data_IF_355433035008
#
_entry.id   IF_355433035008
#
_cell.length_a   1.000
_cell.length_b   1.000
_cell.length_c   1.000
_cell.angle_alpha   90.00
_cell.angle_beta   90.00
_cell.angle_gamma   90.00
#
_symmetry.space_group_name_H-M   'P 1'
#
loop_
_entity.id
_entity.type
_entity.pdbx_description
1 polymer ?
#
# COMPACT_ATOMS: atom_id res chain seq x y z
N UNK A 1 -18.50 -27.52 5.85
CA UNK A 1 -17.84 -27.04 6.88
C UNK A 1 -17.60 -25.34 7.01
N UNK A 2 -18.47 -25.09 7.90
CA UNK A 2 -18.36 -23.48 8.33
C UNK A 2 -17.07 -23.39 8.67
N UNK A 3 -16.26 -22.19 7.95
CA UNK A 3 -15.24 -21.44 8.26
C UNK A 3 -15.36 -20.59 9.27
N UNK A 4 -14.72 -20.80 10.69
CA UNK A 4 -14.81 -19.93 11.59
C UNK A 4 -14.65 -18.45 11.05
N UNK A 5 -14.82 -17.12 11.73
CA UNK A 5 -14.65 -16.12 11.86
C UNK A 5 -12.91 -16.12 11.93
N UNK A 6 -12.23 -16.50 13.04
CA UNK A 6 -10.98 -16.85 13.12
C UNK A 6 -9.83 -17.23 11.77
N UNK A 7 -10.86 -17.83 11.06
CA UNK A 7 -10.02 -18.42 9.95
C UNK A 7 -10.15 -17.93 8.61
N UNK A 8 -11.09 -16.53 9.04
CA UNK A 8 -11.34 -15.19 8.18
C UNK A 8 -9.98 -14.34 8.49
N UNK A 9 -10.21 -14.40 9.47
CA UNK A 9 -8.57 -12.81 10.17
C UNK A 9 -6.92 -14.02 10.01
N UNK A 10 -7.15 -14.83 10.07
CA UNK A 10 -5.91 -15.57 9.95
C UNK A 10 -5.49 -15.41 8.31
N UNK A 11 -6.30 -15.59 7.76
CA UNK A 11 -6.53 -15.85 6.15
C UNK A 11 -6.08 -14.57 5.02
N UNK A 12 -6.35 -13.55 6.28
CA UNK A 12 -6.61 -11.70 5.42
C UNK A 12 -5.49 -11.56 5.39
N UNK A 13 -4.06 -12.08 5.78
CA UNK A 13 -2.91 -11.57 5.73
C UNK A 13 -2.73 -10.69 4.76
N UNK A 14 -2.54 -11.32 3.57
CA UNK A 14 -2.22 -10.57 2.49
C UNK A 14 -2.89 -9.39 1.82
N UNK A 15 -4.50 -9.43 2.42
CA UNK A 15 -5.21 -8.55 2.19
C UNK A 15 -4.61 -7.02 2.93
N UNK A 16 -4.13 -7.48 4.11
CA UNK A 16 -3.91 -6.32 4.99
C UNK A 16 -2.38 -5.78 4.50
N UNK A 17 -1.43 -6.88 4.07
CA UNK A 17 -0.69 -5.81 3.32
C UNK A 17 -1.03 -5.19 2.04
N UNK A 18 -1.80 -5.28 0.72
CA UNK A 18 -2.46 -5.01 -0.30
C UNK A 18 -2.73 -3.27 0.39
N UNK A 19 -3.74 -3.63 1.61
CA UNK A 19 -4.07 -2.16 1.83
C UNK A 19 -3.10 -1.33 2.93
N UNK A 20 -2.23 -1.93 3.62
CA UNK A 20 -0.71 -1.15 3.99
C UNK A 20 -0.32 -0.52 2.86
N UNK A 21 0.06 -1.40 1.60
CA UNK A 21 0.64 -0.47 0.10
C UNK A 21 -0.53 0.54 -0.42
N UNK A 22 -1.73 0.46 -0.44
CA UNK A 22 -2.56 1.44 -0.81
C UNK A 22 -2.62 2.74 -0.07
N UNK A 23 -3.16 2.76 1.15
CA UNK A 23 -2.50 3.91 2.22
C UNK A 23 -1.42 4.54 2.24
N UNK A 24 -0.66 4.01 1.53
CA UNK A 24 1.15 4.50 1.62
C UNK A 24 0.50 6.32 1.33
N UNK A 25 1.36 7.14 2.40
CA UNK A 25 1.68 8.43 2.02
C UNK A 25 1.73 9.12 0.67
N UNK A 26 2.22 8.46 -0.36
CA UNK A 26 1.75 8.87 -1.72
C UNK A 26 0.18 9.14 -2.02
N UNK A 27 -0.50 7.65 -1.84
CA UNK A 27 -1.75 8.20 -1.75
C UNK A 27 -2.52 8.87 -1.16
N UNK A 28 -2.35 8.90 0.24
CA UNK A 28 -2.70 10.01 1.05
C UNK A 28 -2.35 11.69 0.61
N UNK A 29 -1.12 12.09 0.44
CA UNK A 29 -0.81 12.76 0.05
C UNK A 29 -1.74 13.80 -1.47
N UNK A 30 -1.29 12.69 -2.84
CA UNK A 30 -2.53 12.73 -3.70
C UNK A 30 -3.54 12.97 -3.53
N UNK A 31 -4.21 12.23 -2.89
CA UNK A 31 -5.92 13.09 -2.04
C UNK A 31 -6.30 14.61 -1.54
N UNK A 32 -5.16 14.87 -0.95
CA UNK A 32 -5.12 15.89 -0.19
C UNK A 32 -4.95 17.04 -1.33
N UNK A 33 -3.72 16.51 -1.72
CA UNK A 33 -3.54 17.61 -2.76
C UNK A 33 -4.59 17.73 -4.00
N UNK A 34 -5.63 16.83 -4.10
CA UNK A 34 -7.01 16.90 -5.02
C UNK A 34 -7.78 17.92 -4.58
N UNK A 35 -8.06 17.33 -3.05
CA UNK A 35 -8.74 18.69 -2.36
C UNK A 35 -8.55 20.37 -2.18
N UNK A 36 -7.00 20.23 -2.56
CA UNK A 36 -6.62 21.85 -2.52
C UNK A 36 -7.10 22.67 -3.80
N UNK A 37 -6.49 22.03 -4.67
CA UNK A 37 -7.13 22.38 -6.05
C UNK A 37 -8.34 22.54 -6.55
N UNK A 38 -8.76 21.14 -6.23
CA UNK A 38 -10.15 21.37 -6.77
C UNK A 38 -11.54 21.60 -5.95
N UNK A 39 -10.73 21.14 -4.74
CA UNK A 39 -12.05 21.62 -3.46
C UNK A 39 -12.83 20.66 -3.22
N UNK A 40 -14.23 20.38 -3.10
CA UNK A 40 -15.14 19.20 -3.11
C UNK A 40 -15.62 19.14 -4.53
N UNK A 41 -15.47 19.14 -5.20
CA UNK A 41 -16.10 19.19 -6.88
C UNK A 41 -15.43 17.80 -7.44
N UNK A 42 -14.06 17.56 -6.59
CA UNK A 42 -13.12 16.34 -7.25
C UNK A 42 -13.19 15.38 -6.30
N UNK A 43 -13.79 15.15 -4.98
CA UNK A 43 -13.63 14.36 -4.18
C UNK A 43 -14.19 12.88 -4.86
N UNK A 44 -15.22 13.01 -5.28
CA UNK A 44 -15.88 11.56 -6.18
C UNK A 44 -14.91 10.80 -6.89
N UNK A 45 -13.48 11.65 -7.45
CA UNK A 45 -12.58 10.86 -8.34
C UNK A 45 -11.87 9.70 -7.42
N UNK A 46 -11.81 9.42 -6.21
CA UNK A 46 -11.11 9.26 -5.23
C UNK A 46 -11.57 7.63 -5.15
N UNK A 47 -12.94 8.21 -4.57
CA UNK A 47 -13.93 6.35 -4.49
C UNK A 47 -13.51 5.78 -6.03
N UNK A 48 -13.96 6.68 -7.22
CA UNK A 48 -14.19 5.56 -8.48
C UNK A 48 -12.72 5.60 -8.89
N UNK A 49 -11.39 6.05 -8.59
CA UNK A 49 -9.84 5.55 -8.75
C UNK A 49 -9.78 4.08 -7.69
N UNK A 50 -10.24 4.31 -6.47
CA UNK A 50 -10.28 3.21 -5.66
C UNK A 50 -10.88 2.28 -6.21
N UNK A 51 -11.95 2.02 -6.85
CA UNK A 51 -12.88 1.14 -7.51
C UNK A 51 -12.30 0.57 -8.67
N UNK A 52 -11.98 1.37 -9.56
CA UNK A 52 -11.53 0.84 -10.95
C UNK A 52 -9.75 0.32 -10.52
N UNK A 53 -8.97 0.57 -9.75
CA UNK A 53 -7.76 0.00 -8.67
C UNK A 53 -8.37 -1.91 -8.40
N UNK A 54 -9.35 -2.06 -7.57
CA UNK A 54 -10.18 -2.92 -7.00
C UNK A 54 -10.69 -3.74 -7.81
N UNK A 55 -11.04 -3.23 -8.77
CA UNK A 55 -11.46 -4.17 -10.01
C UNK A 55 -10.07 -4.60 -10.94
N UNK A 56 -9.32 -4.03 -11.33
CA UNK A 56 -7.91 -4.09 -11.67
C UNK A 56 -7.11 -5.33 -10.92
N UNK A 57 -6.82 -5.34 -9.70
CA UNK A 57 -6.36 -6.10 -9.24
C UNK A 57 -7.00 -7.35 -8.90
N UNK A 58 -8.55 -7.26 -8.63
CA UNK A 58 -9.34 -8.53 -8.71
C UNK A 58 -9.29 -9.12 -9.57
N UNK A 59 -9.37 -8.95 -11.16
CA UNK A 59 -9.14 -9.49 -12.28
C UNK A 59 -7.97 -10.15 -12.37
N UNK A 60 -6.80 -9.35 -12.08
CA UNK A 60 -5.25 -10.14 -12.31
C UNK A 60 -4.98 -11.37 -11.34
N UNK A 61 -5.76 -10.64 -10.06
CA UNK A 61 -5.95 -12.18 -8.75
C UNK A 61 -6.30 -13.40 -9.83
N UNK A 62 -7.45 -13.02 -10.08
CA UNK A 62 -8.52 -14.12 -10.87
C UNK A 62 -8.41 -14.52 -11.62
N UNK A 63 -7.15 -13.93 -12.91
CA UNK A 63 -6.78 -14.96 -13.70
C UNK A 63 -5.24 -15.81 -13.03
N UNK A 64 -4.09 -15.17 -12.29
CA UNK A 64 -3.38 -15.86 -11.85
C UNK A 64 -3.99 -16.80 -11.06
N UNK A 65 -4.76 -16.69 -10.35
CA UNK A 65 -5.37 -17.66 -9.43
C UNK A 65 -6.22 -19.21 -9.98
N UNK A 66 -6.38 -18.85 -11.54
CA UNK A 66 -7.03 -19.41 -12.49
C UNK A 66 -6.66 -20.70 -13.10
N UNK A 67 -5.31 -20.34 -12.67
CA UNK A 67 -3.97 -21.16 -13.75
C UNK A 67 -4.01 -22.61 -13.09
N UNK A 68 -4.22 -23.50 -13.32
CA UNK A 68 -3.72 -24.74 -12.89
C UNK A 68 -2.26 -25.08 -12.85
N UNK A 69 -1.32 -24.59 -13.56
CA UNK A 69 0.39 -24.66 -13.57
C UNK A 69 0.54 -23.59 -12.33
N UNK A 70 1.87 -23.89 -11.33
CA UNK A 70 2.28 -23.39 -10.73
C UNK A 70 3.17 -22.37 -10.92
N UNK A 71 3.46 -22.98 -12.19
CA UNK A 71 4.79 -22.28 -13.07
C UNK A 71 4.09 -21.02 -13.72
N UNK A 72 3.18 -21.04 -14.17
CA UNK A 72 2.28 -20.11 -15.03
C UNK A 72 1.63 -18.93 -13.95
N UNK A 73 1.54 -19.58 -12.86
CA UNK A 73 0.84 -17.97 -11.80
C UNK A 73 1.65 -16.91 -11.24
N UNK A 74 2.40 -16.39 -12.15
CA UNK A 74 3.21 -15.32 -12.13
C UNK A 74 2.71 -14.62 -13.27
N UNK A 75 1.88 -13.10 -13.27
CA UNK A 75 1.56 -12.20 -13.88
C UNK A 75 2.54 -12.30 -15.32
N UNK A 76 3.39 -11.66 -14.92
CA UNK A 76 4.48 -11.67 -16.04
C UNK A 76 4.50 -12.57 -16.78
N UNK A 77 4.51 -14.25 -16.41
CA UNK A 77 4.65 -15.48 -17.76
C UNK A 77 3.24 -15.43 -18.36
N UNK A 78 2.41 -14.84 -17.29
CA UNK A 78 0.96 -14.96 -18.07
C UNK A 78 0.98 -13.89 -19.00
N UNK A 79 1.45 -12.82 -19.51
CA UNK A 79 1.30 -11.85 -20.02
C UNK A 79 2.19 -12.37 -21.46
N UNK A 80 3.54 -12.15 -20.88
CA UNK A 80 4.60 -12.97 -21.69
C UNK A 80 4.24 -14.39 -22.50
N UNK A 81 3.21 -15.06 -21.87
CA UNK A 81 2.71 -16.50 -22.82
C UNK A 81 1.48 -16.23 -23.72
N UNK A 82 0.69 -15.63 -23.26
CA UNK A 82 -0.64 -15.58 -23.59
C UNK A 82 -1.44 -14.07 -24.33
N UNK A 83 -0.25 -12.85 -24.31
CA UNK A 83 -0.26 -11.65 -24.77
C UNK A 83 0.44 -11.37 -25.74
N UNK A 84 1.94 -10.86 -24.84
CA UNK A 84 3.29 -10.97 -26.07
C UNK A 84 4.14 -10.60 -25.04
N UNK A 85 5.44 -11.02 -25.54
CA UNK A 85 6.91 -10.82 -24.72
C UNK A 85 7.31 -9.58 -24.40
N UNK A 86 6.97 -8.49 -25.54
CA UNK A 86 7.36 -7.01 -25.86
C UNK A 86 6.62 -6.16 -24.71
N UNK A 87 5.35 -6.85 -24.48
CA UNK A 87 3.98 -5.98 -23.47
C UNK A 87 4.38 -6.61 -22.27
N UNK A 88 4.65 -7.66 -21.91
CA UNK A 88 5.33 -7.74 -20.79
C UNK A 88 6.55 -7.39 -20.37
N UNK A 89 7.06 -7.39 -21.32
CA UNK A 89 8.93 -6.72 -20.74
C UNK A 89 8.26 -5.08 -20.38
N UNK A 90 7.68 -4.70 -21.15
CA UNK A 90 7.13 -2.96 -21.24
C UNK A 90 6.24 -2.73 -19.89
N UNK A 91 5.77 -3.85 -19.21
CA UNK A 91 4.93 -3.47 -18.47
C UNK A 91 5.56 -3.95 -16.99
N UNK A 92 6.95 -5.21 -16.89
CA UNK A 92 7.29 -5.06 -16.36
C UNK A 92 8.47 -4.05 -15.37
N UNK A 93 8.63 -3.42 -17.03
CA UNK A 93 9.99 -2.36 -17.10
C UNK A 93 9.41 -0.97 -15.97
N UNK A 94 7.92 -0.56 -16.45
CA UNK A 94 6.62 0.28 -16.13
C UNK A 94 7.02 -0.07 -14.80
N UNK A 95 6.24 -1.00 -13.63
CA UNK A 95 5.79 -1.40 -13.00
C UNK A 95 7.64 -1.18 -11.59
N UNK A 96 8.73 -1.51 -12.54
CA UNK A 96 9.71 -1.52 -11.26
C UNK A 96 10.59 0.12 -11.29
N UNK A 97 10.02 1.34 -12.50
CA UNK A 97 10.27 2.56 -12.23
C UNK A 97 9.38 3.17 -11.55
N UNK A 98 7.94 2.83 -11.75
CA UNK A 98 7.04 3.17 -11.11
C UNK A 98 7.37 3.17 -9.51
N UNK A 99 7.43 1.45 -8.86
CA UNK A 99 8.16 1.14 -7.49
C UNK A 99 9.03 2.15 -6.96
N UNK A 100 10.50 2.49 -7.82
CA UNK A 100 10.95 3.20 -7.42
C UNK A 100 10.44 4.20 -6.79
N UNK A 101 10.11 5.35 -8.03
CA UNK A 101 9.11 6.50 -7.57
C UNK A 101 9.00 6.74 -6.50
N UNK A 102 7.78 5.55 -6.06
CA UNK A 102 7.06 5.59 -4.68
C UNK A 102 7.62 4.94 -3.66
N UNK A 103 8.80 4.43 -3.66
CA UNK A 103 9.56 4.12 -2.75
C UNK A 103 9.98 5.45 -2.71
N UNK A 104 11.03 6.08 -3.41
CA UNK A 104 11.66 7.78 -3.00
C UNK A 104 10.54 8.53 -2.23
N UNK A 105 9.07 9.00 -2.88
CA UNK A 105 8.86 9.55 -2.05
C UNK A 105 7.65 8.65 -0.22
N UNK A 106 7.83 7.85 0.22
CA UNK A 106 7.96 7.27 1.33
C UNK A 106 8.88 7.70 2.29
N UNK A 107 10.25 7.31 2.16
CA UNK A 107 11.91 8.15 2.13
C UNK A 107 11.15 9.19 2.40
N UNK A 108 10.72 10.39 1.35
CA UNK A 108 10.77 11.81 1.94
C UNK A 108 9.99 11.89 3.20
N UNK A 109 8.86 11.06 2.65
CA UNK A 109 7.30 11.63 3.69
C UNK A 109 8.32 11.29 4.92
N UNK A 110 8.78 9.86 5.54
CA UNK A 110 9.19 9.11 6.68
C UNK A 110 9.92 10.01 7.25
N UNK A 111 11.07 10.88 6.22
CA UNK A 111 12.02 11.56 6.59
C UNK A 111 11.37 12.98 7.68
N UNK A 112 10.21 13.35 6.61
CA UNK A 112 9.47 14.89 7.06
C UNK A 112 8.68 14.64 8.63
N UNK A 113 7.97 13.27 8.70
CA UNK A 113 7.08 13.09 9.40
C UNK A 113 8.32 12.54 10.76
N UNK A 114 9.51 12.29 11.17
CA UNK A 114 10.54 12.19 11.74
C UNK A 114 11.02 13.48 12.55
N UNK A 115 11.56 14.67 11.51
CA UNK A 115 11.63 15.75 12.05
C UNK A 115 10.42 16.70 12.45
N UNK A 116 9.48 16.09 11.56
CA UNK A 116 8.13 17.50 11.97
C UNK A 116 7.77 16.76 13.20
N UNK A 117 7.84 15.82 13.42
CA UNK A 117 6.54 15.72 14.85
C UNK A 117 6.91 14.84 15.92
N UNK A 118 8.78 14.53 15.40
CA UNK A 118 9.70 13.79 16.61
C UNK A 118 10.46 14.64 17.25
N UNK A 119 10.01 15.61 16.25
CA UNK A 119 11.32 16.98 16.72
C UNK A 119 13.17 16.39 16.37
N UNK A 120 12.93 15.85 15.55
CA UNK A 120 14.95 14.96 15.75
C UNK A 120 15.10 15.87 14.51
N UNK A 121 15.76 16.96 14.96
CA UNK A 121 16.68 17.77 14.20
C UNK A 121 18.35 17.52 14.06
N UNK A 122 18.19 17.14 12.93
CA UNK A 122 19.42 16.25 12.38
C UNK A 122 20.04 17.43 11.52
N UNK A 123 21.63 17.08 11.70
CA UNK A 123 22.15 18.21 10.94
C UNK A 123 21.84 18.22 9.49
N UNK A 124 21.63 17.16 8.66
CA UNK A 124 21.22 16.99 7.20
C UNK A 124 19.83 15.74 7.38
N UNK A 125 18.75 15.97 6.48
CA UNK A 125 17.81 15.30 6.18
C UNK A 125 18.44 13.86 5.40
N UNK A 126 19.41 14.01 4.76
CA UNK A 126 20.15 12.88 4.02
C UNK A 126 19.99 11.89 5.27
N UNK A 127 20.79 12.03 6.22
CA UNK A 127 21.03 11.29 7.70
C UNK A 127 19.97 10.15 8.01
N UNK A 128 18.72 10.93 8.35
CA UNK A 128 17.44 10.04 8.69
C UNK A 128 17.02 9.27 7.27
N UNK A 129 16.96 9.79 6.00
CA UNK A 129 16.57 8.94 4.72
C UNK A 129 17.43 7.68 4.54
N UNK A 130 18.59 7.65 4.77
CA UNK A 130 19.71 7.20 4.96
C UNK A 130 19.61 6.11 6.37
N UNK A 131 19.45 6.56 7.61
CA UNK A 131 18.80 5.35 8.78
C UNK A 131 17.58 4.45 8.26
N UNK A 132 16.54 5.19 7.50
CA UNK A 132 15.62 4.39 7.21
C UNK A 132 15.89 3.55 6.26
N UNK A 133 16.17 3.92 5.05
CA UNK A 133 16.45 2.56 4.13
C UNK A 133 17.62 1.44 4.56
N UNK A 134 18.40 1.82 5.55
CA UNK A 134 18.87 0.81 6.27
C UNK A 134 18.11 -0.35 6.76
N UNK A 135 17.27 0.18 7.86
CA UNK A 135 16.23 -0.39 8.60
C UNK A 135 15.20 -0.81 7.41
N UNK A 136 14.97 -0.45 6.87
CA UNK A 136 14.02 -0.98 5.46
C UNK A 136 14.64 -2.24 4.58
N UNK A 137 16.00 -2.10 5.07
CA UNK A 137 16.82 -3.36 4.01
C UNK A 137 16.93 -4.40 4.95
N UNK A 138 16.85 -3.84 6.50
CA UNK A 138 16.72 -5.22 7.81
C UNK A 138 15.55 -6.21 7.62
N UNK A 139 14.33 -4.91 7.55
CA UNK A 139 12.75 -5.22 7.46
C UNK A 139 12.46 -6.32 6.35
N UNK A 140 13.38 -5.93 5.31
CA UNK A 140 12.92 -6.72 3.73
C UNK A 140 13.71 -8.18 4.05
N UNK A 141 14.98 -8.08 4.58
CA UNK A 141 15.69 -9.32 4.99
C UNK A 141 15.31 -10.14 6.10
N UNK A 142 14.60 -9.85 7.07
CA UNK A 142 13.58 -10.20 8.39
C UNK A 142 12.54 -10.78 7.80
N UNK A 143 11.87 -10.44 6.63
CA UNK A 143 10.36 -10.45 6.03
C UNK A 143 10.72 -11.81 5.15
N UNK A 144 11.82 -11.75 4.45
CA UNK A 144 12.15 -12.93 3.25
C UNK A 144 12.56 -14.23 3.75
N UNK A 145 12.78 -14.20 5.41
CA UNK A 145 12.97 -15.58 6.55
C UNK A 145 11.13 -16.04 6.63
N UNK A 146 11.58 -17.48 6.72
CA UNK A 146 10.54 -18.31 6.76
C UNK A 146 10.62 -18.37 8.56
N UNK A 147 9.77 -17.75 9.34
CA UNK A 147 9.34 -18.02 10.88
C UNK A 147 8.69 -17.52 11.47
N UNK A 148 8.71 -17.03 12.95
CA UNK A 148 8.27 -16.53 13.83
C UNK A 148 8.57 -14.95 13.28
N UNK A 149 9.30 -14.50 12.85
CA UNK A 149 9.81 -12.60 12.42
C UNK A 149 8.65 -12.50 11.25
N UNK A 150 8.09 -13.11 10.60
CA UNK A 150 7.44 -12.57 9.44
C UNK A 150 5.87 -12.50 10.07
N UNK A 151 5.36 -13.97 11.25
CA UNK A 151 4.08 -13.25 12.10
C UNK A 151 4.13 -12.53 12.38
N UNK A 152 5.05 -11.87 13.02
CA UNK A 152 5.43 -10.70 13.66
C UNK A 152 5.28 -9.41 13.08
N UNK A 153 5.95 -9.09 12.09
CA UNK A 153 6.20 -8.11 10.77
C UNK A 153 4.36 -8.45 10.40
N UNK A 154 4.01 -9.34 10.21
CA UNK A 154 2.38 -9.08 9.81
C UNK A 154 1.50 -8.88 10.82
N UNK A 155 1.46 -9.46 12.37
CA UNK A 155 1.16 -8.27 13.17
C UNK A 155 0.94 -6.66 13.06
N UNK A 156 2.33 -6.41 12.76
CA UNK A 156 2.68 -5.09 13.42
C UNK A 156 1.86 -4.41 12.03
N UNK A 157 1.85 -4.82 10.87
CA UNK A 157 1.68 -4.27 9.73
C UNK A 157 0.13 -4.28 9.87
N UNK A 158 -0.51 -5.26 10.06
CA UNK A 158 -2.36 -5.29 10.49
C UNK A 158 -2.87 -4.56 11.75
N UNK A 159 -1.71 -4.40 13.09
CA UNK A 159 -1.79 -3.36 13.82
C UNK A 159 -2.31 -1.72 13.34
N UNK A 160 -0.87 -1.57 12.50
CA UNK A 160 -0.49 -0.29 11.90
C UNK A 160 -2.13 0.01 10.97
N UNK A 161 -2.37 -0.47 10.19
CA UNK A 161 -3.56 -0.28 8.92
C UNK A 161 -4.68 -0.62 10.07
N UNK A 162 -4.97 -1.08 10.67
CA UNK A 162 -5.97 -1.01 11.37
C UNK A 162 -6.15 0.03 12.20
N UNK A 163 -4.78 0.64 13.10
CA UNK A 163 -4.74 2.13 13.22
C UNK A 163 -5.41 3.59 12.78
N UNK A 164 -4.54 3.18 11.02
CA UNK A 164 -4.93 4.08 10.39
C UNK A 164 -6.37 4.30 9.86
N UNK A 165 -6.53 3.10 9.94
CA UNK A 165 -8.23 3.12 9.46
C UNK A 165 -9.34 4.08 10.56
N UNK A 166 -9.16 3.28 11.64
CA UNK A 166 -9.96 3.40 12.98
C UNK A 166 -9.64 5.64 12.97
N UNK A 167 -8.76 6.09 12.85
CA UNK A 167 -8.09 7.12 13.37
C UNK A 167 -9.09 8.13 11.99
N UNK A 168 -8.67 7.72 10.80
CA UNK A 168 -9.36 8.26 9.60
C UNK A 168 -10.83 8.42 10.24
N UNK A 169 -11.37 7.16 10.46
CA UNK A 169 -12.90 6.85 10.41
C UNK A 169 -13.19 7.97 11.55
N UNK A 170 -12.67 7.78 12.66
CA UNK A 170 -13.07 9.47 13.60
C UNK A 170 -13.01 10.73 13.18
N UNK A 171 -11.83 10.63 12.50
CA UNK A 171 -12.11 12.00 11.70
C UNK A 171 -12.89 12.07 10.67
N UNK A 172 -13.65 11.68 10.30
CA UNK A 172 -14.67 11.35 8.75
C UNK A 172 -16.25 11.92 9.92
N UNK A 173 -16.29 11.08 11.17
CA UNK A 173 -17.32 10.71 11.73
C UNK A 173 -17.53 12.35 12.67
N UNK A 174 -16.16 13.24 13.28
CA UNK A 174 -16.46 13.60 14.10
C UNK A 174 -16.20 15.18 12.87
N UNK A 175 -16.00 15.21 11.80
CA UNK A 175 -15.70 16.12 10.87
C UNK A 175 -17.40 16.55 9.63
N UNK A 176 -17.81 14.93 10.06
CA UNK A 176 -19.21 14.88 9.00
C UNK A 176 -20.34 15.06 10.26
N UNK A 177 -19.89 14.99 11.31
CA UNK A 177 -21.35 15.84 12.31
C UNK A 177 -20.84 16.98 12.32
N UNK A 178 -19.73 18.05 12.06
CA UNK A 178 -19.52 19.38 12.19
C UNK A 178 -20.04 20.10 10.84
N UNK A 179 -19.83 18.87 9.85
CA UNK A 179 -20.91 19.63 8.47
C UNK A 179 -22.66 19.63 8.22
N UNK A 180 -22.89 19.05 9.30
CA UNK A 180 -24.19 18.80 9.35
C UNK A 180 -24.71 19.95 10.17
N UNK A 181 -24.26 20.56 10.91
CA UNK A 181 -24.46 21.75 11.98
C UNK A 181 -24.32 23.50 11.28
N UNK A 182 -23.99 23.43 10.12
CA UNK A 182 -23.39 24.11 9.01
C UNK A 182 -24.37 24.55 7.94
#
# INVERSE_FOLDING_TARGET
MASSWKDYIQNSGPGWIQAAVTLGGGTLVSSLYLCVIGGYDFLWLQPLAMLCGIVMLGALNYITLSQKDPKQNRPFQLAKNNVSATLAWGWLIGAVVANIVFCASQFALGTDAIQGNLGWNVSSPYQITFLLFIIAIGLIWLFSGEGRFSELVNNVIKLLVATVVISFMIVVIVLGLSLIHI
#
